data_IF_636340684901
#
_entry.id   IF_636340684901
#
_cell.length_a   1.000
_cell.length_b   1.000
_cell.length_c   1.000
_cell.angle_alpha   90.00
_cell.angle_beta   90.00
_cell.angle_gamma   90.00
#
_symmetry.space_group_name_H-M   'P 1'
#
loop_
_entity.id
_entity.type
_entity.pdbx_description
1 polymer ?
#
# COMPACT_ATOMS: atom_id res chain seq x y z
N UNK A 1 -33.73 14.73 42.80
CA UNK A 1 -33.87 14.93 41.21
C UNK A 1 -32.83 15.84 40.64
N UNK A 2 -32.35 16.72 41.06
CA UNK A 2 -31.01 17.48 40.96
C UNK A 2 -29.78 17.49 41.02
N UNK A 3 -29.56 16.52 41.59
CA UNK A 3 -27.88 15.44 41.65
C UNK A 3 -27.87 14.91 40.12
N UNK A 4 -29.44 13.81 39.84
CA UNK A 4 -29.34 13.02 39.01
C UNK A 4 -28.91 14.06 37.49
N UNK A 5 -29.42 15.15 37.19
CA UNK A 5 -29.52 15.92 36.34
C UNK A 5 -27.69 17.20 35.85
N UNK A 6 -27.42 17.05 37.43
CA UNK A 6 -26.23 17.50 37.34
C UNK A 6 -24.75 16.12 37.24
N UNK A 7 -24.93 14.76 37.20
CA UNK A 7 -24.15 13.92 36.86
C UNK A 7 -23.90 13.39 35.69
N UNK A 8 -25.45 13.56 34.55
CA UNK A 8 -26.01 13.25 33.32
C UNK A 8 -25.08 14.72 32.89
N UNK A 9 -24.79 15.96 33.04
CA UNK A 9 -24.47 16.98 32.74
C UNK A 9 -22.83 16.83 32.73
N UNK A 10 -22.45 16.51 33.90
CA UNK A 10 -21.18 15.60 33.58
C UNK A 10 -20.76 14.79 32.55
N UNK A 11 -20.84 13.95 32.85
CA UNK A 11 -20.83 12.91 32.05
C UNK A 11 -21.06 13.37 29.96
N UNK A 12 -21.50 14.41 30.02
CA UNK A 12 -21.68 15.21 28.43
C UNK A 12 -20.82 15.82 28.25
N UNK A 13 -20.15 16.59 29.50
CA UNK A 13 -18.52 17.14 29.15
C UNK A 13 -17.87 16.38 28.79
N UNK A 14 -17.77 15.18 29.87
CA UNK A 14 -16.58 14.41 29.69
C UNK A 14 -16.59 13.52 28.38
N UNK A 15 -17.61 13.34 27.51
CA UNK A 15 -17.67 12.98 26.28
C UNK A 15 -16.44 13.26 25.15
N UNK A 16 -16.79 14.47 25.44
CA UNK A 16 -15.98 15.50 24.48
C UNK A 16 -14.80 15.36 24.36
N UNK A 17 -14.20 14.81 25.73
CA UNK A 17 -12.40 14.52 25.87
C UNK A 17 -12.00 13.04 25.25
N UNK A 18 -13.41 12.53 25.13
CA UNK A 18 -13.05 10.97 24.48
C UNK A 18 -12.61 10.89 22.54
N UNK A 19 -11.31 9.93 22.94
CA UNK A 19 -10.66 10.12 21.50
C UNK A 19 -11.24 8.51 21.54
N UNK A 20 -12.07 8.17 19.94
CA UNK A 20 -12.11 7.31 20.08
C UNK A 20 -11.19 6.58 19.22
N UNK A 21 -11.28 5.03 18.66
CA UNK A 21 -10.53 4.32 18.47
C UNK A 21 -10.56 4.52 16.67
N UNK A 22 -9.23 5.17 15.89
CA UNK A 22 -9.24 5.06 14.48
C UNK A 22 -8.98 3.59 14.01
N UNK A 23 -9.46 2.99 13.06
CA UNK A 23 -9.25 1.68 11.96
C UNK A 23 -9.13 2.31 11.21
N UNK A 24 -7.44 2.18 10.45
CA UNK A 24 -8.07 2.75 9.03
C UNK A 24 -8.45 1.45 7.92
N UNK A 25 -9.01 1.96 7.18
CA UNK A 25 -9.81 1.06 5.70
C UNK A 25 -8.13 0.37 5.27
N UNK A 26 -7.76 -1.20 5.66
CA UNK A 26 -6.99 -1.35 4.73
C UNK A 26 -7.90 -2.92 3.61
N UNK A 27 -7.28 -2.78 2.31
CA UNK A 27 -7.46 -4.36 1.38
C UNK A 27 -6.61 -4.80 1.40
N UNK A 28 -6.97 -6.34 1.86
CA UNK A 28 -6.25 -7.86 1.51
C UNK A 28 -5.92 -8.06 0.44
N UNK A 29 -4.71 -8.02 -0.29
CA UNK A 29 -4.71 -8.44 -1.78
C UNK A 29 -3.89 -10.21 -1.68
N UNK A 30 -4.72 -11.26 -2.51
CA UNK A 30 -4.37 -12.49 -2.03
C UNK A 30 -3.32 -12.72 -3.04
N UNK A 31 -2.71 -13.59 -3.00
CA UNK A 31 -1.79 -13.89 -4.54
C UNK A 31 -2.66 -14.77 -5.37
N UNK A 32 -3.45 -14.82 -4.67
CA UNK A 32 -4.43 -15.27 -6.31
C UNK A 32 -4.52 -13.96 -6.83
N UNK A 33 -5.14 -13.26 -6.40
CA UNK A 33 -5.58 -11.78 -7.18
C UNK A 33 -4.32 -10.49 -8.12
N UNK A 34 -3.64 -10.97 -7.51
CA UNK A 34 -2.26 -10.70 -8.39
C UNK A 34 -1.33 -11.55 -9.26
N UNK A 35 -1.55 -12.84 -8.95
CA UNK A 35 -0.57 -13.50 -9.77
C UNK A 35 0.75 -14.07 -9.95
N UNK A 36 1.23 -13.46 -8.57
CA UNK A 36 2.59 -13.45 -8.36
C UNK A 36 3.43 -13.93 -6.77
N UNK A 37 4.73 -13.88 -6.95
CA UNK A 37 5.45 -13.98 -5.87
C UNK A 37 5.07 -13.54 -4.47
N UNK A 38 5.38 -14.17 -3.41
CA UNK A 38 4.75 -14.13 -1.97
C UNK A 38 5.81 -12.80 -1.65
N UNK A 39 6.63 -12.65 -1.93
CA UNK A 39 7.22 -11.81 -1.06
C UNK A 39 7.42 -10.23 -2.34
N UNK A 40 7.10 -9.39 -1.81
CA UNK A 40 7.54 -7.58 -1.89
C UNK A 40 8.49 -6.97 -0.84
N UNK A 41 9.31 -6.77 -2.12
CA UNK A 41 11.08 -5.92 -1.28
C UNK A 41 10.68 -4.45 -1.27
N UNK A 42 10.11 -3.79 -2.21
CA UNK A 42 9.63 -2.33 -2.12
C UNK A 42 8.50 -1.98 -3.06
N UNK A 43 8.00 -0.79 -2.60
CA UNK A 43 7.18 -0.29 -3.21
C UNK A 43 6.95 1.16 -3.94
N UNK A 44 6.79 1.86 -4.58
CA UNK A 44 6.73 3.31 -5.50
C UNK A 44 5.32 3.35 -5.67
N UNK A 45 4.86 4.96 -5.17
CA UNK A 45 3.54 5.36 -5.99
C UNK A 45 4.07 5.97 -7.13
N UNK A 46 3.41 6.31 -8.13
CA UNK A 46 3.75 7.18 -9.15
C UNK A 46 3.20 8.33 -9.06
N UNK A 47 3.30 9.32 -10.20
CA UNK A 47 2.29 10.72 -9.55
C UNK A 47 1.07 10.49 -9.96
N UNK A 48 0.85 9.64 -11.43
CA UNK A 48 -0.70 9.11 -11.75
C UNK A 48 -1.35 7.97 -10.62
N UNK A 49 -0.95 7.98 -9.63
CA UNK A 49 -1.87 7.37 -8.57
C UNK A 49 -1.24 5.54 -8.79
N UNK A 50 -0.77 5.23 -9.62
CA UNK A 50 -0.21 3.72 -10.22
C UNK A 50 0.61 3.45 -8.98
N UNK A 51 0.15 2.28 -8.31
CA UNK A 51 1.40 1.40 -7.37
C UNK A 51 2.25 0.57 -8.41
N UNK A 52 3.39 0.63 -7.87
CA UNK A 52 4.67 -0.23 -8.31
C UNK A 52 5.24 -0.68 -7.29
N UNK A 53 5.37 -2.60 -7.10
CA UNK A 53 5.77 -3.00 -6.23
C UNK A 53 7.06 -4.21 -6.41
N UNK A 54 8.18 -4.18 -6.78
CA UNK A 54 8.97 -4.82 -6.63
C UNK A 54 8.99 -6.49 -6.29
N UNK A 55 8.85 -7.28 -6.89
CA UNK A 55 8.25 -8.69 -6.12
C UNK A 55 9.11 -9.86 -7.03
N UNK A 56 9.18 -11.19 -6.35
CA UNK A 56 9.39 -12.13 -6.63
C UNK A 56 9.93 -12.70 -8.17
N UNK A 57 8.42 -12.75 -8.87
CA UNK A 57 8.13 -12.71 -10.00
C UNK A 57 8.20 -11.68 -11.14
N UNK A 58 8.46 -10.32 -10.24
CA UNK A 58 9.05 -9.23 -11.35
C UNK A 58 8.14 -7.64 -11.25
N UNK A 59 8.18 -6.71 -11.69
CA UNK A 59 7.12 -5.60 -11.29
C UNK A 59 5.88 -5.47 -11.14
N UNK A 60 4.89 -5.63 -10.09
CA UNK A 60 3.81 -5.43 -9.84
C UNK A 60 3.11 -4.17 -10.49
N UNK A 61 2.14 -3.64 -10.88
CA UNK A 61 1.69 -2.71 -11.84
C UNK A 61 0.19 -2.94 -10.77
N UNK A 62 0.02 -2.02 -9.56
CA UNK A 62 -1.87 -1.59 -9.58
C UNK A 62 -2.13 -0.46 -9.93
N UNK A 63 -3.41 -0.29 -10.56
CA UNK A 63 -3.78 0.84 -10.92
C UNK A 63 -5.10 1.02 -9.98
N UNK A 64 -5.16 0.44 -9.01
CA UNK A 64 -6.47 1.12 -8.60
C UNK A 64 -7.89 -0.05 -8.49
N UNK A 65 -7.68 -0.96 -9.79
CA UNK A 65 -8.71 -1.59 -9.94
C UNK A 65 -7.89 -3.54 -9.98
N UNK A 66 -7.14 -3.58 -11.10
CA UNK A 66 -6.08 -4.44 -11.38
C UNK A 66 -4.58 -4.62 -11.60
N UNK A 67 -4.28 -5.56 -11.01
CA UNK A 67 -3.10 -5.76 -10.87
C UNK A 67 -2.35 -6.72 -12.28
N UNK A 68 -0.96 -6.17 -12.93
CA UNK A 68 0.07 -6.37 -13.84
C UNK A 68 0.70 -6.63 -13.13
N UNK A 69 1.79 -7.73 -13.75
CA UNK A 69 2.70 -8.15 -13.94
C UNK A 69 3.97 -7.98 -15.13
N UNK A 70 5.11 -7.32 -15.12
CA UNK A 70 5.86 -7.06 -15.92
C UNK A 70 7.53 -7.67 -15.38
N UNK A 71 7.40 -8.66 -15.92
CA UNK A 71 8.95 -9.84 -15.68
C UNK A 71 9.99 -9.70 -16.51
N UNK A 72 11.02 -9.39 -15.92
CA UNK A 72 12.37 -9.66 -17.14
C UNK A 72 12.92 -10.11 -17.89
N UNK A 73 13.81 -10.67 -18.94
CA UNK A 73 13.63 -11.63 -19.87
C UNK A 73 14.53 -12.52 -18.85
N UNK A 74 14.94 -12.19 -18.05
CA UNK A 74 15.62 -13.50 -17.25
C UNK A 74 14.79 -13.74 -15.91
N UNK A 75 13.99 -13.71 -15.66
CA UNK A 75 13.06 -13.78 -14.79
C UNK A 75 13.73 -13.80 -13.71
N UNK A 76 14.40 -12.99 -12.87
CA UNK A 76 15.33 -12.61 -11.86
C UNK A 76 14.04 -11.97 -11.18
N UNK A 77 14.38 -12.01 -9.96
CA UNK A 77 13.44 -11.34 -8.71
C UNK A 77 13.81 -9.70 -8.59
N UNK A 78 12.92 -8.51 -8.84
CA UNK A 78 12.90 -7.48 -8.83
C UNK A 78 13.39 -7.13 -6.97
N UNK A 79 14.20 -6.54 -6.69
CA UNK A 79 14.48 -5.82 -5.67
C UNK A 79 14.27 -4.87 -4.61
N UNK A 80 14.31 -3.88 -6.21
CA UNK A 80 13.91 -2.39 -5.53
C UNK A 80 13.15 -1.48 -6.57
N UNK A 81 12.11 -0.92 -6.40
CA UNK A 81 11.43 -0.13 -7.42
C UNK A 81 11.45 1.40 -6.78
N UNK A 82 11.28 2.30 -8.01
CA UNK A 82 11.32 3.99 -7.63
C UNK A 82 10.16 4.57 -9.09
N UNK A 83 9.62 5.25 -8.51
CA UNK A 83 8.74 5.57 -9.75
C UNK A 83 9.15 6.95 -9.67
N UNK A 84 9.18 7.54 -10.73
CA UNK A 84 9.62 9.15 -11.10
C UNK A 84 9.05 9.66 -12.15
N UNK A 85 8.38 10.50 -12.20
CA UNK A 85 7.28 10.74 -13.76
C UNK A 85 7.52 9.63 -14.00
N UNK A 86 7.66 9.65 -15.26
CA UNK A 86 6.76 8.36 -16.11
C UNK A 86 7.91 7.26 -16.37
N UNK A 87 8.68 7.52 -15.36
CA UNK A 87 9.86 6.18 -15.28
C UNK A 87 9.68 5.87 -14.35
N UNK A 88 10.10 4.28 -14.05
CA UNK A 88 9.90 3.77 -13.22
C UNK A 88 11.31 2.57 -12.91
N UNK A 89 12.31 2.78 -11.97
CA UNK A 89 13.72 2.16 -11.83
C UNK A 89 13.28 1.16 -10.91
N UNK A 90 14.09 0.32 -11.44
CA UNK A 90 14.29 -1.13 -10.79
C UNK A 90 15.67 -1.57 -10.67
N UNK A 91 15.78 -2.22 -9.49
CA UNK A 91 16.98 -3.01 -9.07
C UNK A 91 16.24 -4.85 -9.00
N UNK A 92 17.48 -5.49 -9.74
CA UNK A 92 17.06 -6.70 -9.86
C UNK A 92 18.66 -7.20 -9.63
N UNK A 93 19.03 -8.74 -9.48
CA UNK A 93 20.32 -9.51 -9.50
C UNK A 93 20.78 -9.09 -11.16
N UNK A 94 22.18 -8.22 -9.77
CA UNK A 94 23.16 -8.03 -11.36
C UNK A 94 22.68 -6.93 -12.14
N UNK A 95 21.74 -6.48 -12.06
CA UNK A 95 20.81 -5.44 -13.16
C UNK A 95 20.35 -4.34 -12.69
N UNK A 96 20.61 -3.65 -13.50
CA UNK A 96 19.31 -1.84 -12.69
C UNK A 96 19.33 -1.38 -14.66
N UNK A 97 17.74 -1.05 -13.99
CA UNK A 97 17.23 -0.20 -15.48
C UNK A 97 16.02 0.39 -15.17
N UNK A 98 14.98 0.80 -16.27
CA UNK A 98 13.65 1.45 -15.51
C UNK A 98 12.73 0.91 -17.04
N UNK A 99 11.84 1.34 -16.17
CA UNK A 99 10.45 0.46 -17.71
C UNK A 99 10.13 2.17 -17.70
N UNK A 100 9.70 2.32 -19.24
CA UNK A 100 8.54 3.07 -19.89
C UNK A 100 6.74 2.66 -19.64
#
# INVERSE_FOLDING_TARGET
MKLKVFLVFICFLASHFAYAQFTPYFENYSLSKYNAGNQNWGISKAENGKIYVANNNGLLIYNGLNWKIKSLPNKTTIRSVLAVKDKIYTGSYEEFGYWD
#
